data_IF_352453780874
#
_entry.id   IF_352453780874
#
_cell.length_a   1.000
_cell.length_b   1.000
_cell.length_c   1.000
_cell.angle_alpha   90.00
_cell.angle_beta   90.00
_cell.angle_gamma   90.00
#
_symmetry.space_group_name_H-M   'P 1'
#
loop_
_entity.id
_entity.type
_entity.pdbx_description
1 polymer ?
#
# COMPACT_ATOMS: atom_id res chain seq x y z
N UNK A 1 3.45 -10.07 19.66
CA UNK A 1 3.23 -9.23 18.04
C UNK A 1 2.00 -8.64 18.78
N UNK A 2 1.81 -7.18 18.87
CA UNK A 2 0.95 -6.16 18.82
C UNK A 2 -0.29 -6.73 17.24
N UNK A 3 -1.26 -7.39 17.90
CA UNK A 3 -2.30 -7.75 16.60
C UNK A 3 -2.82 -6.24 15.84
N UNK A 4 -2.45 -5.00 16.67
CA UNK A 4 -3.31 -4.00 15.99
C UNK A 4 -1.98 -3.36 15.06
N UNK A 5 -1.15 -3.16 14.94
CA UNK A 5 -0.14 -2.99 14.01
C UNK A 5 -0.71 -2.63 12.54
N UNK A 6 -0.32 -1.45 12.19
CA UNK A 6 -0.95 -1.28 11.02
C UNK A 6 0.83 -1.14 10.00
N UNK A 7 0.77 -1.79 9.35
CA UNK A 7 2.22 -2.31 8.44
C UNK A 7 1.86 -1.39 6.97
N UNK A 8 0.83 -0.89 6.74
CA UNK A 8 1.24 -0.02 5.58
C UNK A 8 -0.20 0.69 5.94
N UNK A 9 -0.30 1.68 5.33
CA UNK A 9 -1.32 3.32 5.35
C UNK A 9 -1.29 4.20 4.12
N UNK A 10 -2.63 4.88 3.64
CA UNK A 10 -2.14 5.97 2.71
C UNK A 10 -2.88 6.90 3.28
N UNK A 11 -2.30 7.87 3.05
CA UNK A 11 -2.56 9.24 3.68
C UNK A 11 -2.85 10.23 2.96
N UNK A 12 -3.57 11.59 3.28
CA UNK A 12 -3.84 12.08 2.45
C UNK A 12 -2.54 12.74 1.60
N UNK A 13 -1.52 13.88 1.75
CA UNK A 13 -0.55 13.99 1.76
C UNK A 13 0.36 12.69 1.36
N UNK A 14 0.08 11.78 0.64
CA UNK A 14 0.36 10.25 -0.22
C UNK A 14 -0.29 10.79 -1.53
N UNK A 15 -1.49 10.83 -1.52
CA UNK A 15 -2.28 11.36 -2.50
C UNK A 15 -1.70 13.04 -3.17
N UNK A 16 -1.48 13.18 -2.31
CA UNK A 16 -1.03 15.19 -3.10
C UNK A 16 0.80 14.45 -3.61
N UNK A 17 0.98 14.03 -2.91
CA UNK A 17 2.55 13.36 -3.24
C UNK A 17 2.49 12.81 -4.92
N UNK A 18 1.89 12.03 -4.94
CA UNK A 18 1.35 10.98 -6.61
C UNK A 18 0.76 12.10 -7.57
N UNK A 19 -0.07 13.09 -6.68
CA UNK A 19 -0.44 14.38 -8.20
C UNK A 19 0.70 14.87 -8.27
N UNK A 20 1.94 15.73 -7.66
CA UNK A 20 2.86 16.05 -7.59
C UNK A 20 3.71 15.48 -8.18
N UNK A 21 4.34 14.29 -8.16
CA UNK A 21 4.89 13.52 -8.69
C UNK A 21 4.71 13.06 -10.27
N UNK A 22 3.20 13.07 -10.25
CA UNK A 22 2.64 12.96 -11.74
C UNK A 22 2.08 14.06 -12.95
N UNK A 23 2.70 15.31 -12.01
CA UNK A 23 2.09 16.43 -12.69
C UNK A 23 0.84 16.50 -13.12
N UNK A 24 -0.21 15.83 -12.31
CA UNK A 24 -1.50 15.88 -12.59
C UNK A 24 -2.10 17.39 -12.35
N UNK A 25 -3.14 18.20 -13.13
CA UNK A 25 -3.21 19.53 -13.01
C UNK A 25 -4.81 18.98 -12.56
N UNK A 26 -4.57 18.59 -11.37
CA UNK A 26 -5.94 18.33 -10.41
C UNK A 26 -5.92 18.80 -9.26
N UNK A 27 -7.04 19.34 -8.44
CA UNK A 27 -6.59 20.33 -7.17
C UNK A 27 -7.97 19.17 -6.63
N UNK A 28 -7.70 18.89 -5.61
CA UNK A 28 -8.84 17.65 -4.82
C UNK A 28 -9.23 18.65 -3.45
N UNK A 29 -10.99 18.94 -3.52
CA UNK A 29 -11.05 18.85 -1.98
C UNK A 29 -11.66 18.09 -1.11
N UNK A 30 -12.02 18.37 -0.11
CA UNK A 30 -12.41 17.47 1.07
C UNK A 30 -12.77 15.92 0.78
N UNK A 31 -14.51 16.81 -0.18
CA UNK A 31 -15.51 16.24 -0.67
C UNK A 31 -15.10 15.11 -1.63
N UNK A 32 -13.42 15.06 -2.02
CA UNK A 32 -12.93 13.99 -3.04
C UNK A 32 -12.78 13.07 -2.51
N UNK A 33 -12.24 13.36 -1.16
CA UNK A 33 -11.78 12.02 -0.59
C UNK A 33 -12.36 10.73 -0.61
N UNK A 34 -13.97 10.76 -0.25
CA UNK A 34 -14.04 9.12 -0.17
C UNK A 34 -14.36 9.01 -1.47
N UNK A 35 -14.20 9.26 -2.80
CA UNK A 35 -14.27 9.15 -3.92
C UNK A 35 -13.14 8.39 -4.76
N UNK A 36 -11.94 8.88 -3.66
CA UNK A 36 -10.57 8.42 -4.10
C UNK A 36 -9.82 7.63 -3.26
N UNK A 37 -10.91 7.47 -2.09
CA UNK A 37 -10.41 6.12 -0.81
C UNK A 37 -11.28 4.77 -1.67
N UNK A 38 -12.73 5.10 -1.99
CA UNK A 38 -12.95 3.68 -2.72
C UNK A 38 -12.63 3.43 -3.86
N UNK A 39 -12.12 4.43 -5.14
CA UNK A 39 -11.13 3.91 -6.29
C UNK A 39 -9.63 3.17 -5.58
N UNK A 40 -9.20 3.48 -4.70
CA UNK A 40 -7.71 2.90 -4.23
C UNK A 40 -8.21 1.57 -3.66
N UNK A 41 -9.13 1.69 -2.57
CA UNK A 41 -10.00 0.32 -1.92
C UNK A 41 -10.44 -0.60 -3.90
N UNK A 42 -10.92 -0.26 -4.11
CA UNK A 42 -11.16 -1.27 -5.26
C UNK A 42 -10.31 -2.07 -6.34
N UNK A 43 -8.98 -1.09 -6.84
CA UNK A 43 -7.66 -0.97 -7.03
C UNK A 43 -7.03 -2.14 -5.99
N UNK A 44 -7.02 -1.99 -4.93
CA UNK A 44 -6.51 -2.82 -3.85
C UNK A 44 -7.04 -4.13 -3.68
N UNK A 45 -8.67 -4.36 -3.49
CA UNK A 45 -9.35 -5.19 -3.21
C UNK A 45 -8.97 -6.94 -2.99
N UNK A 46 -7.84 -7.00 -3.82
CA UNK A 46 -7.42 -8.62 -4.20
C UNK A 46 -6.05 -8.44 -3.96
N UNK A 47 -5.67 -7.71 -4.28
CA UNK A 47 -4.20 -7.65 -4.69
C UNK A 47 -3.13 -7.44 -3.61
N UNK A 48 -3.91 -6.95 -2.23
CA UNK A 48 -3.14 -7.14 -0.72
C UNK A 48 -3.04 -8.36 -0.29
N UNK A 49 -3.70 -9.23 -0.69
CA UNK A 49 -3.74 -10.41 -0.65
C UNK A 49 -2.35 -11.33 -1.11
N UNK A 50 -2.18 -10.92 -2.01
CA UNK A 50 -1.15 -11.66 -2.94
C UNK A 50 0.72 -10.68 -2.84
N UNK A 51 -0.03 -9.57 -2.05
CA UNK A 51 1.38 -8.48 -1.90
C UNK A 51 2.08 -9.30 -0.38
N UNK A 52 0.89 -9.95 0.55
CA UNK A 52 1.25 -10.12 1.72
C UNK A 52 2.26 -11.80 1.03
N UNK A 53 1.09 -12.49 0.58
CA UNK A 53 1.69 -13.82 0.58
C UNK A 53 3.46 -13.52 -0.64
N UNK A 54 3.72 -12.55 -0.91
CA UNK A 54 4.97 -12.58 -1.80
C UNK A 54 5.90 -12.01 -0.93
N UNK A 55 5.58 -10.97 0.05
CA UNK A 55 6.23 -10.91 1.43
C UNK A 55 6.61 -12.04 2.23
N UNK A 56 5.64 -12.47 2.01
CA UNK A 56 5.56 -13.79 2.99
C UNK A 56 6.32 -15.32 2.43
N UNK A 57 6.48 -15.01 1.28
CA UNK A 57 7.54 -16.33 0.66
C UNK A 57 8.80 -15.77 0.33
N UNK A 58 9.30 -14.96 0.14
CA UNK A 58 10.99 -13.42 0.02
C UNK A 58 11.10 -14.16 1.49
N UNK A 59 10.11 -14.02 2.46
CA UNK A 59 11.12 -13.88 3.87
C UNK A 59 11.33 -15.53 4.25
N UNK A 60 10.24 -16.72 3.72
CA UNK A 60 11.01 -18.06 4.15
C UNK A 60 12.14 -18.50 3.57
N UNK A 61 12.29 -18.08 1.56
CA UNK A 61 12.81 -17.67 0.94
C UNK A 61 14.51 -17.36 1.83
N UNK A 62 14.46 -15.94 2.09
CA UNK A 62 15.68 -15.31 2.50
C UNK A 62 16.03 -16.16 4.21
N UNK A 63 15.10 -16.79 4.69
CA UNK A 63 15.50 -17.59 6.12
C UNK A 63 16.36 -18.85 5.78
N UNK A 64 15.59 -19.06 4.56
CA UNK A 64 16.51 -20.81 4.26
C UNK A 64 17.63 -20.41 3.95
N UNK A 65 18.26 -19.52 3.35
CA UNK A 65 19.45 -19.08 2.48
C UNK A 65 20.35 -18.79 3.95
N UNK A 66 19.47 -18.11 4.87
CA UNK A 66 20.95 -17.88 6.11
C UNK A 66 21.36 -18.80 6.57
N UNK A 67 20.05 -20.28 6.77
CA UNK A 67 20.80 -21.64 7.59
C UNK A 67 21.40 -22.20 6.58
N UNK A 68 22.27 -21.46 5.22
CA UNK A 68 23.25 -22.69 4.75
C UNK A 68 24.50 -21.97 4.88
N UNK A 69 24.69 -20.87 5.11
CA UNK A 69 26.47 -20.15 5.60
C UNK A 69 26.22 -20.54 7.34
#
# INVERSE_FOLDING_TARGET
MNNDQIIYSISIEDILTVIEDNNLKLEIKKEDIPFIEDKIGDFMGDKWCDAIEYALLELKQSRKNSNKK
#
